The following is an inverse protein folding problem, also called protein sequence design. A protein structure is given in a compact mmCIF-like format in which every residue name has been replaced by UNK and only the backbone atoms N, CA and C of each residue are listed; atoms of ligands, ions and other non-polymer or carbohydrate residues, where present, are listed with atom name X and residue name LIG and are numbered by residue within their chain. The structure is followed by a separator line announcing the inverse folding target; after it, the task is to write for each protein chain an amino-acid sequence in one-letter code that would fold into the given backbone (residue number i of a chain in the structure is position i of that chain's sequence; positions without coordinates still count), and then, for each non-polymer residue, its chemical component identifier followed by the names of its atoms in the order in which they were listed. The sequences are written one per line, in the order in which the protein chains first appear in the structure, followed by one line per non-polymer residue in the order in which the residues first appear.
data_IF_715582793559
#
_entry.id   IF_715582793559
#
_cell.length_a   1.000
_cell.length_b   1.000
_cell.length_c   1.000
_cell.angle_alpha   90.00
_cell.angle_beta   90.00
_cell.angle_gamma   90.00
#
_symmetry.space_group_name_H-M   'P 1'
#
loop_
_entity.id
_entity.type
_entity.pdbx_description
1 polymer ?
#
# COMPACT_ATOMS: atom_id res chain seq x y z
N UNK A 1 -7.64 30.91 -6.93
CA UNK A 1 -7.08 30.09 -5.99
C UNK A 1 -6.77 28.92 -6.08
N UNK A 2 -8.23 28.40 -5.93
CA UNK A 2 -8.77 26.86 -6.53
C UNK A 2 -8.36 26.11 -7.97
N UNK A 3 -8.03 26.46 -8.88
CA UNK A 3 -7.78 26.44 -10.15
C UNK A 3 -6.02 26.15 -10.13
N UNK A 4 -5.35 26.95 -9.60
CA UNK A 4 -3.53 26.63 -9.19
C UNK A 4 -3.60 25.40 -8.45
N UNK A 5 -4.39 24.97 -7.56
CA UNK A 5 -4.40 23.91 -6.62
C UNK A 5 -4.46 22.46 -7.66
N UNK A 6 -5.62 22.19 -8.48
CA UNK A 6 -5.54 20.94 -9.03
C UNK A 6 -4.23 21.09 -10.46
N UNK A 7 -4.07 21.91 -10.86
CA UNK A 7 -3.06 21.85 -12.15
C UNK A 7 -1.88 21.49 -11.19
N UNK A 8 -1.41 21.68 -9.94
CA UNK A 8 -0.20 21.44 -9.25
C UNK A 8 0.26 20.14 -8.70
N UNK A 9 -1.17 19.29 -8.21
CA UNK A 9 -0.91 18.22 -7.83
C UNK A 9 -0.39 17.27 -8.41
N UNK A 10 -0.94 17.21 -10.27
CA UNK A 10 -0.46 15.80 -10.45
C UNK A 10 0.96 16.04 -11.05
N UNK A 11 1.60 17.18 -11.45
CA UNK A 11 3.00 17.57 -11.67
C UNK A 11 3.87 17.20 -10.59
N UNK A 12 3.43 17.23 -8.96
CA UNK A 12 4.56 17.20 -7.89
C UNK A 12 4.08 16.06 -7.58
N UNK A 13 2.92 14.80 -8.25
CA UNK A 13 2.89 13.56 -7.67
C UNK A 13 3.72 12.67 -9.16
N UNK A 14 3.62 13.61 -9.81
CA UNK A 14 4.96 12.85 -11.40
C UNK A 14 6.25 12.77 -11.04
N UNK A 15 6.71 14.01 -10.53
CA UNK A 15 7.99 14.84 -10.36
C UNK A 15 8.50 13.34 -8.51
N UNK A 16 7.72 13.20 -8.07
CA UNK A 16 7.68 12.07 -6.83
C UNK A 16 8.27 11.27 -7.10
N UNK A 17 7.69 10.37 -8.52
CA UNK A 17 7.91 9.15 -9.26
C UNK A 17 9.27 9.12 -10.06
N UNK A 18 10.03 10.34 -10.29
CA UNK A 18 10.69 10.35 -11.16
C UNK A 18 12.05 10.50 -9.94
N UNK A 19 11.87 10.80 -8.69
CA UNK A 19 12.96 10.57 -7.20
C UNK A 19 12.59 9.11 -6.67
N UNK A 20 11.63 8.49 -6.62
CA UNK A 20 11.82 7.48 -6.01
C UNK A 20 12.41 6.65 -6.94
N UNK A 21 12.03 6.95 -8.47
CA UNK A 21 13.01 5.81 -9.19
C UNK A 21 14.70 5.95 -8.93
N UNK A 22 15.31 6.99 -8.97
CA UNK A 22 16.45 7.29 -8.87
C UNK A 22 16.82 6.67 -7.08
N UNK A 23 16.17 6.57 -6.15
CA UNK A 23 16.14 6.00 -4.87
C UNK A 23 16.06 4.64 -5.14
N UNK A 24 15.56 3.96 -6.11
CA UNK A 24 15.48 2.84 -6.15
C UNK A 24 16.85 2.09 -7.04
N UNK A 25 17.25 2.76 -8.19
CA UNK A 25 17.88 2.24 -8.96
C UNK A 25 19.61 2.86 -8.38
N UNK A 26 19.70 3.74 -7.89
CA UNK A 26 20.94 3.96 -7.49
C UNK A 26 21.77 4.43 -6.51
N UNK A 27 20.94 4.12 -5.67
CA UNK A 27 20.86 4.16 -4.01
C UNK A 27 21.18 2.45 -3.15
N UNK A 28 21.51 1.65 -4.47
CA UNK A 28 22.06 0.40 -4.46
C UNK A 28 21.81 -0.60 -3.00
N UNK A 29 20.79 0.01 -2.36
CA UNK A 29 20.19 -0.66 -1.11
C UNK A 29 19.14 -2.17 -1.79
N UNK A 30 19.79 -3.07 -2.04
CA UNK A 30 18.57 -4.01 -2.81
C UNK A 30 18.90 -5.60 -2.22
N UNK A 31 19.19 -5.73 -0.95
CA UNK A 31 19.27 -6.34 0.28
C UNK A 31 17.95 -6.48 1.52
N UNK A 32 17.52 -7.29 0.81
CA UNK A 32 16.09 -7.46 1.75
C UNK A 32 16.21 -8.44 2.96
N UNK A 33 16.50 -9.11 3.94
CA UNK A 33 16.40 -10.02 4.78
C UNK A 33 15.67 -10.35 5.12
N UNK A 34 14.92 -11.64 5.66
CA UNK A 34 14.09 -11.96 6.21
C UNK A 34 14.36 -12.07 7.35
N UNK A 35 14.24 -11.10 8.22
CA UNK A 35 14.24 -11.11 10.06
C UNK A 35 13.59 -12.31 10.40
N UNK A 36 15.00 -12.15 11.47
CA UNK A 36 14.54 -13.89 12.63
C UNK A 36 13.60 -14.37 13.39
N UNK A 37 12.90 -13.05 13.40
CA UNK A 37 11.58 -12.74 14.91
C UNK A 37 10.38 -13.72 13.72
N UNK A 38 10.46 -13.61 12.07
CA UNK A 38 9.47 -14.48 11.48
C UNK A 38 9.77 -16.21 11.72
N UNK A 39 11.07 -16.33 11.79
CA UNK A 39 11.50 -17.89 11.63
C UNK A 39 10.72 -18.70 12.58
N UNK A 40 10.56 -17.82 14.03
CA UNK A 40 10.02 -17.99 15.08
C UNK A 40 8.58 -18.16 15.40
N UNK A 41 7.71 -17.69 14.31
CA UNK A 41 6.59 -16.56 14.34
C UNK A 41 5.38 -17.99 13.74
N UNK A 42 4.62 -17.91 14.92
CA UNK A 42 3.43 -18.83 14.60
C UNK A 42 2.35 -18.33 13.26
N UNK A 43 2.76 -17.40 12.73
CA UNK A 43 2.24 -17.18 11.00
C UNK A 43 3.12 -18.18 10.32
N UNK A 44 4.52 -18.48 10.16
CA UNK A 44 4.85 -19.52 9.40
C UNK A 44 4.30 -20.56 9.44
N UNK A 45 3.46 -21.45 10.42
CA UNK A 45 2.84 -22.68 10.56
C UNK A 45 1.30 -22.16 9.79
N UNK A 46 0.65 -21.08 10.40
CA UNK A 46 -0.44 -20.42 9.51
C UNK A 46 -0.39 -20.45 8.01
N UNK A 47 0.50 -19.69 7.22
CA UNK A 47 0.95 -19.87 5.82
C UNK A 47 1.25 -20.97 5.02
N UNK A 48 1.68 -22.00 6.11
CA UNK A 48 1.74 -23.56 5.57
C UNK A 48 0.88 -24.51 5.42
N UNK A 49 -0.10 -24.33 6.58
CA UNK A 49 -1.75 -25.07 6.33
C UNK A 49 -2.48 -24.17 5.07
N UNK A 50 -2.60 -22.78 5.18
CA UNK A 50 -2.67 -21.46 4.08
C UNK A 50 -2.73 -22.40 2.82
N UNK A 51 -0.97 -22.46 2.43
CA UNK A 51 -0.68 -22.51 1.19
C UNK A 51 -1.09 -23.98 0.84
N UNK A 52 -1.13 -24.84 1.44
CA UNK A 52 -1.70 -26.41 1.15
C UNK A 52 -2.53 -26.37 1.02
N UNK A 53 -3.79 -25.18 1.36
CA UNK A 53 -5.06 -26.00 0.93
C UNK A 53 -4.98 -24.80 -0.66
N UNK A 54 -4.17 -24.04 -0.67
CA UNK A 54 -3.71 -23.11 -1.83
C UNK A 54 -3.49 -23.86 -3.19
N UNK A 55 -2.66 -24.84 -2.68
CA UNK A 55 -1.78 -26.07 -3.34
C UNK A 55 -2.58 -27.49 -4.07
N UNK A 56 -3.92 -27.04 -3.88
CA UNK A 56 -4.88 -28.46 -3.95
C UNK A 56 -4.53 -29.47 -3.24
N UNK A 57 -4.41 -29.35 -2.00
CA UNK A 57 -4.13 -30.17 -0.87
C UNK A 57 -2.40 -30.99 -0.76
N UNK A 58 -1.98 -30.72 -1.30
CA UNK A 58 -0.84 -31.43 -1.45
C UNK A 58 -0.05 -31.49 -0.61
N UNK A 59 1.13 -30.01 -0.51
CA UNK A 59 2.19 -29.71 0.22
C UNK A 59 2.17 -28.28 0.43
N UNK A 60 1.99 -28.15 1.82
CA UNK A 60 2.39 -26.74 1.91
C UNK A 60 3.40 -26.48 1.72
N UNK A 61 3.54 -24.38 2.22
CA UNK A 61 4.95 -23.81 1.63
C UNK A 61 4.93 -23.28 2.38
N UNK A 62 5.95 -22.40 2.87
CA UNK A 62 6.26 -20.92 3.61
C UNK A 62 6.05 -19.51 3.03
N UNK A 63 5.92 -19.85 1.56
CA UNK A 63 5.89 -18.79 0.41
C UNK A 63 5.23 -17.25 1.20
N UNK A 64 5.13 -16.23 0.85
CA UNK A 64 4.57 -15.07 0.81
C UNK A 64 3.21 -15.90 0.09
N UNK A 65 2.14 -15.53 0.36
CA UNK A 65 1.15 -15.92 -0.88
C UNK A 65 0.65 -14.63 -1.64
N UNK A 66 0.98 -14.46 -3.05
CA UNK A 66 0.86 -13.41 -3.46
C UNK A 66 -0.51 -13.29 -4.45
N UNK A 67 -1.22 -12.16 -4.44
CA UNK A 67 -2.39 -11.59 -4.58
C UNK A 67 -2.62 -11.71 -6.34
N UNK A 68 -1.45 -11.36 -6.99
CA UNK A 68 -1.48 -11.03 -8.14
C UNK A 68 -0.51 -12.33 -8.57
N UNK A 69 -0.51 -13.14 -9.72
CA UNK A 69 0.17 -13.89 -10.65
C UNK A 69 2.02 -13.64 -10.81
N UNK A 70 2.08 -12.47 -11.28
CA UNK A 70 3.27 -11.51 -11.64
C UNK A 70 4.00 -11.44 -10.20
N UNK A 71 3.54 -11.17 -9.33
CA UNK A 71 3.78 -10.79 -7.56
C UNK A 71 4.01 -9.41 -7.95
N UNK A 72 5.54 -8.91 -7.87
CA UNK A 72 5.52 -7.71 -7.95
C UNK A 72 6.36 -6.54 -9.10
N UNK A 73 6.17 -5.61 -9.20
CA UNK A 73 6.26 -5.17 -10.57
C UNK A 73 8.25 -5.54 -10.16
N UNK A 74 8.60 -5.22 -11.64
CA UNK A 74 9.96 -5.26 -12.34
C UNK A 74 11.27 -4.38 -11.87
N UNK A 75 10.73 -3.50 -10.79
CA UNK A 75 11.63 -2.62 -10.15
C UNK A 75 11.85 -2.59 -8.61
N UNK A 76 13.22 -2.38 -7.57
CA UNK A 76 13.63 -2.45 -6.13
C UNK A 76 12.45 -2.63 -5.59
N UNK A 77 12.08 -2.67 -4.51
CA UNK A 77 11.15 -2.89 -3.19
C UNK A 77 11.34 -1.39 -2.68
N UNK A 78 12.31 -1.31 -2.32
CA UNK A 78 13.05 0.22 -1.60
C UNK A 78 12.50 1.59 -2.19
N UNK A 79 11.46 2.25 -1.25
CA UNK A 79 10.93 3.63 -1.62
C UNK A 79 9.25 2.79 -2.47
N UNK A 80 8.28 2.66 -2.01
CA UNK A 80 7.24 2.67 -2.64
C UNK A 80 6.49 3.75 -3.65
N UNK A 81 6.49 3.31 -4.71
CA UNK A 81 6.31 4.29 -6.24
C UNK A 81 4.69 4.64 -5.49
N UNK A 82 3.93 4.17 -5.11
CA UNK A 82 2.47 4.43 -4.74
C UNK A 82 2.58 4.75 -3.56
N UNK A 83 3.40 4.77 -2.47
CA UNK A 83 3.47 5.56 -1.75
C UNK A 83 4.01 7.14 -1.38
N UNK A 84 4.81 7.06 -2.40
CA UNK A 84 5.74 8.26 -3.15
C UNK A 84 5.13 9.46 -3.47
N UNK A 85 4.01 8.67 -4.38
CA UNK A 85 2.98 9.22 -5.61
C UNK A 85 2.14 9.53 -4.48
N UNK A 86 1.39 9.13 -3.69
CA UNK A 86 0.32 9.35 -3.19
C UNK A 86 0.31 9.94 -1.64
N UNK A 87 1.71 10.02 -1.55
CA UNK A 87 2.22 11.10 -0.83
C UNK A 87 2.51 12.42 -1.04
N UNK A 88 2.93 12.52 -2.02
CA UNK A 88 2.99 14.11 -2.43
C UNK A 88 1.52 14.64 -2.92
N UNK A 89 0.66 14.02 -3.26
CA UNK A 89 -0.47 14.22 -3.86
C UNK A 89 -1.25 14.85 -2.14
N UNK A 90 -1.20 14.07 -0.74
CA UNK A 90 -2.04 14.11 0.14
C UNK A 90 -0.85 15.09 0.91
N UNK A 91 -0.01 15.60 0.79
CA UNK A 91 0.52 17.11 1.49
C UNK A 91 0.39 17.89 0.60
N UNK A 92 -0.23 18.24 -0.81
CA UNK A 92 -0.69 19.44 -2.02
C UNK A 92 -2.01 19.59 -1.44
N UNK A 93 -2.80 18.52 -1.21
CA UNK A 93 -3.94 18.47 -0.45
C UNK A 93 -4.37 19.28 0.73
N UNK A 94 -2.97 18.83 1.54
CA UNK A 94 -3.59 19.54 3.02
C UNK A 94 -2.64 20.71 2.81
N UNK A 95 -1.87 21.08 2.28
CA UNK A 95 -1.30 22.63 1.66
C UNK A 95 -2.39 23.62 1.28
N UNK A 96 -3.34 22.90 0.31
CA UNK A 96 -4.63 23.67 -0.52
C UNK A 96 -5.82 24.03 0.66
N UNK A 97 -6.36 23.40 1.45
CA UNK A 97 -7.33 23.22 2.03
C UNK A 97 -7.36 22.82 3.76
N UNK A 98 -8.55 23.05 4.09
CA UNK A 98 -8.49 23.35 5.51
C UNK A 98 -8.17 21.59 6.24
N UNK A 99 -7.59 21.46 7.36
CA UNK A 99 -7.95 19.92 7.55
C UNK A 99 -8.09 19.40 8.92
N UNK A 100 -8.82 20.57 9.31
CA UNK A 100 -9.51 20.67 10.79
C UNK A 100 -10.98 20.45 10.69
N UNK A 101 -11.71 20.22 9.33
CA UNK A 101 -13.35 19.64 9.35
C UNK A 101 -13.41 18.64 9.19
N UNK A 102 -14.50 18.12 10.09
CA UNK A 102 -15.11 16.89 10.08
C UNK A 102 -15.20 16.43 9.15
N UNK A 103 -15.00 15.09 8.23
CA UNK A 103 -15.79 14.69 7.09
C UNK A 103 -17.29 14.70 7.36
N UNK A 104 -18.19 14.88 6.61
CA UNK A 104 -19.63 15.10 7.13
C UNK A 104 -19.99 13.96 6.29
N UNK A 105 -20.91 13.33 7.50
CA UNK A 105 -21.60 11.93 6.78
C UNK A 105 -21.23 10.53 6.16
N UNK A 106 -19.74 10.13 7.14
CA UNK A 106 -18.74 9.24 6.71
C UNK A 106 -19.61 7.95 6.86
N UNK A 107 -19.22 7.05 5.53
CA UNK A 107 -19.58 6.17 5.35
C UNK A 107 -19.01 4.94 5.01
N UNK A 108 -19.30 3.75 5.50
CA UNK A 108 -18.47 2.37 5.58
C UNK A 108 -18.96 1.50 4.08
N UNK A 109 -18.35 0.76 3.54
CA UNK A 109 -18.94 -0.46 2.30
C UNK A 109 -19.07 -1.67 3.79
N UNK A 110 -20.40 -2.13 2.98
CA UNK A 110 -20.97 -3.08 3.84
C UNK A 110 -20.13 -4.90 3.62
N UNK A 111 -19.75 -5.17 4.28
CA UNK A 111 -19.68 -6.81 4.46
C UNK A 111 -19.49 -7.47 3.01
N UNK A 112 -20.34 -7.61 2.29
CA UNK A 112 -20.85 -8.00 0.51
C UNK A 112 -20.11 -6.73 -0.14
N UNK A 113 -19.67 -5.49 0.42
CA UNK A 113 -19.42 -5.05 -0.65
C UNK A 113 -20.86 -3.65 -1.76
N UNK A 114 -21.94 -4.74 -1.16
CA UNK A 114 -22.85 -4.07 -1.94
C UNK A 114 -23.96 -2.61 -1.63
N UNK A 115 -23.56 -2.24 -0.66
CA UNK A 115 -23.90 -0.94 0.12
C UNK A 115 -23.21 -0.51 0.90
N UNK A 116 -23.65 1.27 1.42
CA UNK A 116 -23.36 2.27 2.38
C UNK A 116 -23.87 1.97 3.39
N UNK A 117 -22.68 1.91 4.64
CA UNK A 117 -23.22 1.81 5.44
C UNK A 117 -23.17 2.79 6.80
N UNK A 118 -23.53 3.39 7.21
CA UNK A 118 -22.93 4.65 8.28
C UNK A 118 -21.48 4.36 9.28
N UNK A 119 -20.63 5.04 8.94
CA UNK A 119 -19.65 4.58 10.42
C UNK A 119 -19.97 4.50 11.49
N UNK A 120 -19.33 3.13 11.96
CA UNK A 120 -19.64 3.04 13.57
C UNK A 120 -18.80 4.03 14.29
N UNK A 121 -19.89 4.51 15.95
CA UNK A 121 -19.23 5.42 16.25
C UNK A 121 -18.03 5.55 16.54
N UNK A 122 -16.54 6.14 16.96
CA UNK A 122 -15.09 5.68 17.33
C UNK A 122 -16.07 5.93 18.58
N UNK A 123 -14.81 4.64 19.37
CA UNK A 123 -14.64 4.48 20.99
C UNK A 123 -13.61 5.02 20.98
#
# INVERSE_FOLDING_TARGET
MATHGQELIGPTMTLALVEVWFQKHENRARTYPVNDELLDSPVLQRMFVRNQVLNGGTEGTYLLAQAFPEGSPVHPAYGSGHSTYEGAGMTMLKAFFKTDLPVQNPVVPSADGCRWCPTPGRR
#
